data_IF_387248555305
#
_entry.id   IF_387248555305
#
_cell.length_a   1.000
_cell.length_b   1.000
_cell.length_c   1.000
_cell.angle_alpha   90.00
_cell.angle_beta   90.00
_cell.angle_gamma   90.00
#
_symmetry.space_group_name_H-M   'P 1'
#
loop_
_entity.id
_entity.type
_entity.pdbx_description
1 polymer ?
#
# COMPACT_ATOMS: atom_id res chain seq x y z
N UNK A 1 28.07 15.33 20.88
CA UNK A 1 26.36 15.52 20.83
C UNK A 1 25.90 16.02 19.42
N UNK A 2 25.94 14.87 18.80
CA UNK A 2 25.10 14.86 17.59
C UNK A 2 23.56 15.29 18.01
N UNK A 3 23.17 16.64 16.85
CA UNK A 3 21.38 16.75 17.52
C UNK A 3 20.88 15.54 16.66
N UNK A 4 20.17 15.42 17.59
CA UNK A 4 19.39 13.88 17.28
C UNK A 4 18.48 14.82 16.03
N UNK A 5 18.44 13.57 15.36
CA UNK A 5 17.24 14.11 13.61
C UNK A 5 16.48 13.61 14.33
N UNK A 6 15.04 15.28 14.48
CA UNK A 6 14.35 15.92 14.58
C UNK A 6 12.88 15.38 13.57
N UNK A 7 13.24 14.35 13.52
CA UNK A 7 12.57 13.33 12.15
C UNK A 7 11.17 12.62 13.18
N UNK A 8 9.95 12.80 12.87
CA UNK A 8 8.94 12.31 12.88
C UNK A 8 8.71 10.81 12.85
N UNK A 9 8.27 9.47 13.39
CA UNK A 9 8.32 8.38 13.16
C UNK A 9 7.59 8.23 11.87
N UNK A 10 7.60 7.12 11.00
CA UNK A 10 6.66 6.65 9.42
C UNK A 10 5.23 5.97 10.06
N UNK A 11 4.12 6.61 9.11
CA UNK A 11 3.36 5.66 8.97
C UNK A 11 3.11 5.34 7.81
N UNK A 12 2.74 3.68 7.47
CA UNK A 12 2.59 3.56 6.37
C UNK A 12 1.61 3.26 5.26
N UNK A 13 1.11 2.89 4.37
CA UNK A 13 0.01 3.03 4.39
C UNK A 13 -0.22 2.56 2.91
N UNK A 14 -0.72 1.09 2.57
CA UNK A 14 -0.90 0.44 1.06
C UNK A 14 -2.58 1.49 0.70
N UNK A 15 -2.62 1.53 -0.67
CA UNK A 15 -3.53 2.15 -1.12
C UNK A 15 -4.19 1.33 -1.63
N UNK A 16 -3.97 0.05 -2.61
CA UNK A 16 -5.65 -0.41 -2.68
C UNK A 16 -5.99 -1.44 -1.51
N UNK A 17 -7.19 -0.79 -1.58
CA UNK A 17 -8.19 -1.90 -0.18
C UNK A 17 -8.02 -0.75 0.83
N UNK A 18 -6.99 -0.36 1.01
CA UNK A 18 -7.14 0.86 2.45
C UNK A 18 -7.21 2.41 2.13
N UNK A 19 -7.02 2.89 0.85
CA UNK A 19 -7.18 4.00 0.39
C UNK A 19 -8.39 4.32 -0.52
N UNK A 20 -8.15 3.11 -1.74
CA UNK A 20 -8.82 3.39 -3.01
C UNK A 20 -9.23 2.24 -3.09
N UNK A 21 -10.88 2.22 -2.70
CA UNK A 21 -11.77 1.13 -2.90
C UNK A 21 -11.54 0.64 -4.63
N UNK A 22 -11.51 -0.81 -4.73
CA UNK A 22 -10.57 -1.14 -5.54
C UNK A 22 -11.61 -2.41 -6.85
N UNK A 23 -12.95 -2.19 -5.66
CA UNK A 23 -14.56 -3.64 -5.95
C UNK A 23 -14.65 -3.14 -7.73
N UNK A 24 -14.58 -1.83 -8.53
CA UNK A 24 -14.99 -2.05 -9.37
C UNK A 24 -14.30 -2.95 -10.73
N UNK A 25 -13.04 -2.68 -10.18
CA UNK A 25 -11.82 -3.85 -11.19
C UNK A 25 -11.64 -5.02 -10.76
N UNK A 26 -12.23 -5.46 -9.36
CA UNK A 26 -11.87 -6.77 -9.44
C UNK A 26 -12.10 -7.82 -10.16
N UNK A 27 -12.61 -8.18 -11.07
CA UNK A 27 -13.45 -8.52 -12.26
C UNK A 27 -12.28 -8.81 -12.78
N UNK A 28 -11.53 -8.05 -13.42
CA UNK A 28 -10.41 -8.42 -14.18
C UNK A 28 -9.08 -9.18 -13.68
N UNK A 29 -9.32 -9.78 -12.49
CA UNK A 29 -7.94 -10.37 -11.51
C UNK A 29 -8.67 -12.13 -11.70
N UNK A 30 -10.04 -11.91 -11.90
CA UNK A 30 -10.70 -13.21 -11.91
C UNK A 30 -10.47 -13.76 -13.60
N UNK A 31 -10.01 -12.86 -14.58
CA UNK A 31 -9.55 -13.26 -16.03
C UNK A 31 -8.27 -13.04 -16.11
N UNK A 32 -7.30 -12.62 -15.26
CA UNK A 32 -6.29 -12.45 -15.04
C UNK A 32 -5.46 -11.56 -16.28
N UNK A 33 -6.52 -10.41 -15.93
CA UNK A 33 -6.31 -9.13 -17.08
C UNK A 33 -5.57 -7.88 -16.09
N UNK A 34 -4.39 -8.15 -15.14
CA UNK A 34 -3.89 -7.23 -14.46
C UNK A 34 -3.06 -6.30 -15.21
N UNK A 35 -3.07 -5.74 -16.28
CA UNK A 35 -2.69 -4.67 -17.00
C UNK A 35 -3.69 -3.59 -16.86
N UNK A 36 -5.11 -4.35 -17.50
CA UNK A 36 -6.68 -3.43 -17.46
C UNK A 36 -6.58 -3.33 -15.94
N UNK A 37 -6.63 -4.09 -15.08
CA UNK A 37 -6.53 -3.49 -13.55
C UNK A 37 -5.80 -2.73 -12.97
N UNK A 38 -4.83 -2.29 -13.11
CA UNK A 38 -4.03 -1.66 -12.89
C UNK A 38 -4.12 -0.13 -13.79
N UNK A 39 -4.66 -0.36 -14.62
CA UNK A 39 -4.95 0.84 -15.54
C UNK A 39 -6.28 1.69 -15.31
N UNK A 40 -7.08 0.51 -14.71
CA UNK A 40 -8.21 1.26 -13.91
C UNK A 40 -8.23 1.83 -12.76
N UNK A 41 -7.13 2.10 -12.54
CA UNK A 41 -6.79 2.35 -10.71
C UNK A 41 -7.15 4.14 -11.14
N UNK A 42 -7.45 5.16 -12.05
CA UNK A 42 -7.41 6.02 -12.18
C UNK A 42 -9.03 6.76 -11.17
N UNK A 43 -9.94 5.55 -11.07
CA UNK A 43 -11.20 5.67 -11.48
C UNK A 43 -11.50 5.26 -10.12
N UNK A 44 -10.77 4.29 -8.81
CA UNK A 44 -11.04 4.15 -7.82
C UNK A 44 -11.81 5.29 -6.70
N UNK A 45 -12.72 5.12 -5.96
CA UNK A 45 -13.48 6.01 -4.68
C UNK A 45 -12.15 5.73 -4.25
N UNK A 46 -12.27 7.11 -3.33
CA UNK A 46 -11.56 7.41 -1.77
C UNK A 46 -12.39 6.62 -0.62
N UNK A 47 -11.60 5.81 0.01
CA UNK A 47 -12.33 4.90 1.33
C UNK A 47 -12.04 6.00 2.06
N UNK A 48 -13.15 6.46 2.77
CA UNK A 48 -13.35 7.60 3.65
C UNK A 48 -12.82 7.22 5.58
N UNK A 49 -13.08 5.86 5.48
CA UNK A 49 -12.04 5.45 6.59
C UNK A 49 -10.74 5.04 6.81
N UNK A 50 -9.83 5.18 5.59
CA UNK A 50 -8.84 4.94 4.98
C UNK A 50 -8.40 6.23 4.74
N UNK A 51 -8.70 7.60 4.56
CA UNK A 51 -8.77 8.66 4.59
C UNK A 51 -8.52 9.64 5.78
N UNK A 52 -9.48 9.24 6.86
CA UNK A 52 -9.21 9.17 7.83
C UNK A 52 -7.91 9.01 9.05
N UNK A 53 -8.18 7.44 9.02
CA UNK A 53 -6.92 6.93 9.35
C UNK A 53 -5.44 7.88 9.25
N UNK A 54 -5.23 7.91 7.48
CA UNK A 54 -4.52 8.84 7.08
C UNK A 54 -4.31 10.20 7.54
N UNK A 55 -5.24 10.79 7.64
CA UNK A 55 -5.59 12.40 8.41
C UNK A 55 -5.34 12.52 9.83
N UNK A 56 -5.46 11.46 10.63
CA UNK A 56 -5.17 11.16 11.79
C UNK A 56 -3.55 11.08 12.20
N UNK A 57 -3.12 9.80 10.99
CA UNK A 57 -1.66 9.92 11.41
C UNK A 57 -1.13 11.04 11.17
N UNK A 58 -1.21 11.74 10.02
CA UNK A 58 -0.61 12.84 9.82
C UNK A 58 -0.18 13.69 10.86
N UNK A 59 -0.96 14.10 12.13
CA UNK A 59 -0.90 14.80 13.11
C UNK A 59 0.44 14.28 14.09
N UNK A 60 0.59 12.89 13.94
CA UNK A 60 2.32 12.78 14.99
C UNK A 60 3.50 12.07 13.44
N UNK A 61 2.97 11.43 12.92
CA UNK A 61 4.02 10.58 11.87
C UNK A 61 4.27 11.82 10.70
N UNK A 62 5.06 11.19 10.13
CA UNK A 62 5.55 11.06 8.25
C UNK A 62 4.78 9.72 7.56
N UNK A 63 4.10 10.26 6.52
CA UNK A 63 3.01 9.47 5.95
C UNK A 63 3.91 8.70 4.72
N UNK A 64 4.25 7.47 4.87
CA UNK A 64 4.77 7.07 3.04
C UNK A 64 3.82 5.99 3.01
N UNK A 65 3.79 5.83 1.34
CA UNK A 65 2.76 5.19 0.48
C UNK A 65 3.60 3.64 0.22
N UNK A 66 2.87 3.02 0.73
CA UNK A 66 3.57 1.19 0.16
C UNK A 66 2.80 0.74 -0.72
N UNK A 67 2.62 0.29 -2.27
CA UNK A 67 1.44 0.14 -2.94
C UNK A 67 1.87 -1.41 -3.33
N UNK A 68 1.41 -2.65 -3.58
CA UNK A 68 1.87 -3.06 -4.49
C UNK A 68 1.59 -3.20 -6.55
N UNK A 69 1.02 -1.90 -6.79
CA UNK A 69 0.81 -1.50 -7.87
C UNK A 69 2.12 -1.29 -8.69
N UNK A 70 2.36 -1.61 -10.02
CA UNK A 70 3.97 -1.68 -10.24
C UNK A 70 3.95 -0.07 -10.84
N UNK A 71 5.71 -0.19 -11.02
CA UNK A 71 6.42 1.46 -11.11
C UNK A 71 5.45 2.58 -12.59
N UNK A 72 5.60 1.29 -13.64
CA UNK A 72 4.90 1.69 -14.62
C UNK A 72 3.59 3.09 -14.32
N UNK A 73 2.68 2.40 -13.40
CA UNK A 73 1.85 3.07 -12.85
C UNK A 73 1.86 4.45 -11.36
N UNK A 74 3.07 4.78 -11.44
CA UNK A 74 3.36 5.83 -10.76
C UNK A 74 2.74 7.27 -11.01
N UNK A 75 2.73 7.72 -12.20
CA UNK A 75 2.06 8.73 -12.51
C UNK A 75 0.59 8.64 -12.65
N UNK A 76 0.28 7.62 -12.61
CA UNK A 76 -1.14 7.26 -12.51
C UNK A 76 -1.58 7.58 -10.95
N UNK A 77 -0.85 6.74 -10.00
CA UNK A 77 -1.25 6.69 -8.82
C UNK A 77 -0.86 8.09 -8.07
N UNK A 78 0.12 8.94 -8.71
CA UNK A 78 -0.20 10.69 -8.19
C UNK A 78 -0.70 11.26 -8.47
N UNK A 79 -1.22 10.72 -9.49
CA UNK A 79 -2.69 11.66 -9.97
C UNK A 79 -3.31 11.32 -9.52
N UNK A 80 -4.17 10.42 -9.47
CA UNK A 80 -5.49 9.58 -8.31
C UNK A 80 -4.69 10.35 -7.06
N UNK A 81 -3.74 10.56 -6.55
CA UNK A 81 -3.43 11.08 -4.71
C UNK A 81 -4.19 12.50 -4.98
N UNK A 82 -3.49 13.16 -5.86
CA UNK A 82 -3.98 14.73 -6.05
C UNK A 82 -5.21 14.70 -6.33
N UNK A 83 -5.82 13.87 -6.90
CA UNK A 83 -7.02 14.08 -7.25
C UNK A 83 -8.01 14.02 -5.79
N UNK A 84 -7.50 12.96 -5.28
CA UNK A 84 -8.36 13.14 -3.88
C UNK A 84 -7.64 13.75 -2.81
N UNK A 85 -6.78 14.94 -3.31
CA UNK A 85 -6.64 16.09 -2.02
C UNK A 85 -5.25 15.52 -0.36
N UNK A 86 -5.10 14.20 -1.05
CA UNK A 86 -3.94 13.51 -0.73
C UNK A 86 -2.58 13.96 -0.68
N UNK A 87 -1.39 13.76 -0.13
CA UNK A 87 -0.19 14.16 -0.60
C UNK A 87 0.36 13.08 -1.70
N UNK A 88 1.21 13.15 -2.77
CA UNK A 88 1.61 12.43 -3.40
C UNK A 88 2.94 11.83 -3.20
N UNK A 89 3.74 11.49 -2.05
CA UNK A 89 4.72 11.32 -1.60
C UNK A 89 5.28 11.35 -0.09
N UNK A 90 5.98 10.22 0.37
CA UNK A 90 6.73 9.58 -0.42
C UNK A 90 6.21 7.85 -1.05
N UNK A 91 6.10 7.50 -2.18
CA UNK A 91 5.83 6.28 -2.46
C UNK A 91 6.75 5.30 -3.14
N UNK A 92 6.55 4.16 -2.54
CA UNK A 92 7.18 3.07 -2.66
C UNK A 92 6.15 2.37 -3.45
N UNK A 93 6.98 1.30 -4.68
CA UNK A 93 5.88 1.05 -5.76
C UNK A 93 6.49 -0.21 -6.40
N UNK A 94 5.92 -1.64 -6.66
CA UNK A 94 6.75 -2.52 -7.10
C UNK A 94 7.50 -2.56 -8.24
N UNK A 95 8.61 -3.13 -8.53
CA UNK A 95 9.43 -2.71 -9.56
C UNK A 95 8.75 -3.40 -10.67
N UNK A 96 8.64 -2.81 -11.96
CA UNK A 96 7.94 -3.45 -13.46
C UNK A 96 8.13 -5.03 -13.64
N UNK A 97 9.53 -5.50 -13.51
CA UNK A 97 9.72 -6.49 -13.45
C UNK A 97 9.85 -7.62 -12.06
N UNK A 98 9.45 -7.22 -11.26
CA UNK A 98 9.14 -7.36 -9.71
C UNK A 98 7.60 -8.81 -9.53
N UNK A 99 7.88 -10.05 -9.80
CA UNK A 99 6.99 -11.24 -9.93
C UNK A 99 6.98 -11.96 -8.72
N UNK A 100 7.34 -11.51 -7.76
CA UNK A 100 7.45 -12.07 -6.53
C UNK A 100 5.82 -11.54 -5.44
N UNK A 101 5.56 -12.12 -4.93
CA UNK A 101 4.07 -12.05 -3.89
C UNK A 101 3.96 -10.70 -3.12
N UNK A 102 3.26 -10.03 -3.07
CA UNK A 102 3.32 -8.55 -2.34
C UNK A 102 4.24 -8.35 -0.54
N UNK A 103 3.83 -9.37 -0.51
CA UNK A 103 4.33 -9.70 1.13
C UNK A 103 5.97 -9.25 1.47
N UNK A 104 6.67 -10.06 0.62
CA UNK A 104 8.14 -10.04 0.19
C UNK A 104 8.63 -8.63 -0.16
N UNK A 105 7.97 -7.66 -1.02
CA UNK A 105 8.57 -6.71 -1.71
C UNK A 105 8.05 -5.50 -0.28
N UNK A 106 6.76 -6.00 0.25
CA UNK A 106 6.76 -4.97 1.01
C UNK A 106 7.32 -4.88 2.43
N UNK A 107 7.81 -6.21 3.08
CA UNK A 107 8.62 -6.59 3.79
C UNK A 107 9.95 -5.85 3.56
N UNK A 108 10.56 -5.97 1.97
CA UNK A 108 12.09 -5.84 2.20
C UNK A 108 12.31 -3.94 2.02
N UNK A 109 10.83 -3.34 1.47
CA UNK A 109 10.96 -1.97 1.93
C UNK A 109 10.62 -1.65 3.30
N UNK A 110 10.08 -2.33 3.77
CA UNK A 110 10.15 -1.92 5.59
C UNK A 110 11.17 -1.67 6.15
N UNK A 111 12.48 -2.74 5.62
CA UNK A 111 13.42 -2.95 6.56
C UNK A 111 14.35 -2.05 5.91
N UNK A 112 14.03 -1.69 4.80
CA UNK A 112 14.93 -0.23 4.77
C UNK A 112 14.38 0.89 4.89
N UNK A 113 13.09 1.68 5.33
CA UNK A 113 12.46 2.34 5.96
C UNK A 113 13.25 2.48 7.10
N UNK A 114 13.34 1.16 7.61
CA UNK A 114 13.78 1.36 9.43
C UNK A 114 15.04 1.36 9.44
N UNK A 115 15.76 1.30 8.52
CA UNK A 115 17.08 1.53 8.59
C UNK A 115 17.19 3.20 8.77
N UNK A 116 16.24 3.93 8.22
CA UNK A 116 16.47 5.76 8.50
C UNK A 116 15.58 6.00 9.49
N UNK A 117 14.79 5.25 9.43
CA UNK A 117 13.43 5.97 10.55
C UNK A 117 12.58 5.11 11.05
N UNK A 118 11.86 5.12 12.50
CA UNK A 118 11.28 3.80 12.93
C UNK A 118 10.03 3.99 12.30
N UNK A 119 9.44 3.18 11.93
CA UNK A 119 7.88 2.48 11.43
C UNK A 119 7.09 2.42 12.85
N UNK A 120 6.67 3.64 13.06
CA UNK A 120 5.67 3.47 14.03
C UNK A 120 4.14 2.70 13.83
N UNK A 121 3.37 2.48 12.36
CA UNK A 121 2.30 1.88 12.10
C UNK A 121 2.21 1.41 10.52
N UNK A 122 1.70 0.21 10.19
CA UNK A 122 1.57 0.00 8.81
C UNK A 122 0.13 -0.12 8.70
N UNK A 123 -0.95 0.23 7.44
CA UNK A 123 -1.58 -0.33 7.19
C UNK A 123 -2.19 -1.05 6.11
N UNK A 124 -2.82 -2.25 6.03
CA UNK A 124 -2.54 -3.34 4.77
C UNK A 124 -4.08 -4.36 4.56
N UNK A 125 -4.51 -4.34 3.61
CA UNK A 125 -5.64 -5.20 3.46
C UNK A 125 -5.57 -6.30 2.95
N UNK A 126 -4.52 -6.87 2.74
CA UNK A 126 -4.16 -8.29 2.71
C UNK A 126 -3.85 -9.18 3.63
N UNK A 127 -4.48 -9.63 4.33
CA UNK A 127 -4.16 -10.76 5.35
C UNK A 127 -2.87 -11.58 5.47
N UNK A 128 -2.63 -12.27 4.04
CA UNK A 128 -1.04 -12.85 4.49
C UNK A 128 0.12 -11.49 4.36
N UNK A 129 0.17 -10.19 3.88
CA UNK A 129 0.84 -8.83 4.12
C UNK A 129 0.71 -9.02 5.95
N UNK A 130 -0.38 -8.86 6.38
CA UNK A 130 -0.52 -8.48 7.67
C UNK A 130 0.02 -9.99 8.45
N UNK A 131 -0.16 -10.69 8.40
CA UNK A 131 0.33 -12.13 9.13
C UNK A 131 2.07 -12.04 8.85
N UNK A 132 2.55 -12.14 7.57
CA UNK A 132 4.14 -12.11 7.53
C UNK A 132 4.89 -11.15 8.22
N UNK A 133 3.85 -9.87 7.96
CA UNK A 133 4.88 -8.97 8.97
C UNK A 133 4.52 -8.78 10.82
N UNK A 134 3.37 -9.42 10.94
CA UNK A 134 3.19 -9.08 12.38
C UNK A 134 3.76 -10.22 12.89
N UNK A 135 4.00 -11.53 11.83
CA UNK A 135 5.39 -12.62 12.58
C UNK A 135 6.67 -11.99 12.30
N UNK A 136 6.55 -11.45 12.18
CA UNK A 136 8.14 -10.53 12.12
C UNK A 136 8.13 -9.11 12.60
N UNK A 137 7.38 -8.98 13.85
CA UNK A 137 7.31 -8.05 14.68
C UNK A 137 7.11 -7.04 14.26
N UNK A 138 6.16 -6.17 13.21
CA UNK A 138 6.42 -4.80 12.84
C UNK A 138 4.76 -4.64 13.27
N UNK A 139 4.41 -3.38 13.45
CA UNK A 139 3.71 -2.68 13.77
C UNK A 139 2.26 -2.61 12.82
N UNK A 140 1.82 -3.95 12.33
CA UNK A 140 1.27 -3.08 11.64
C UNK A 140 -0.23 -4.01 11.35
N UNK A 141 -1.23 -2.97 11.20
CA UNK A 141 -3.01 -3.43 11.11
C UNK A 141 -3.25 -3.99 9.93
N UNK A 142 -4.51 -4.58 9.92
CA UNK A 142 -5.49 -5.16 9.14
C UNK A 142 -6.68 -4.03 8.81
N UNK A 143 -6.21 -3.78 7.57
CA UNK A 143 -7.59 -2.82 7.16
C UNK A 143 -9.14 -3.59 6.74
N UNK A 144 -10.02 -3.48 7.65
CA UNK A 144 -10.84 -4.31 7.33
C UNK A 144 -12.97 -3.67 6.83
N UNK A 145 -12.61 -2.43 6.57
CA UNK A 145 -14.00 -1.56 5.80
C UNK A 145 -14.44 -2.23 4.82
N UNK A 146 -13.28 -2.83 3.83
CA UNK A 146 -13.69 -3.06 2.53
C UNK A 146 -14.02 -4.71 3.09
N UNK A 147 -14.91 -5.31 2.10
CA UNK A 147 -15.42 -6.47 2.37
C UNK A 147 -14.05 -7.44 1.67
N UNK A 148 -13.48 -8.59 2.63
CA UNK A 148 -12.00 -9.25 2.16
C UNK A 148 -12.60 -9.93 0.74
N UNK A 149 -11.85 -9.88 -0.86
CA UNK A 149 -12.16 -10.34 -2.09
C UNK A 149 -11.02 -11.28 -1.83
N UNK A 150 -11.33 -12.54 -1.89
CA UNK A 150 -10.58 -14.17 -2.14
C UNK A 150 -9.48 -13.54 -3.62
N UNK A 151 -9.96 -12.62 -4.60
CA UNK A 151 -9.81 -12.46 -5.55
C UNK A 151 -8.71 -11.72 -5.33
N UNK A 152 -8.51 -10.57 -4.46
CA UNK A 152 -7.47 -9.62 -3.98
C UNK A 152 -6.28 -10.04 -4.02
N UNK A 153 -6.36 -11.10 -2.54
CA UNK A 153 -5.72 -12.08 -1.86
C UNK A 153 -4.89 -13.28 -2.73
N UNK A 154 -5.35 -13.58 -3.47
CA UNK A 154 -5.23 -14.39 -4.18
C UNK A 154 -4.11 -14.00 -5.84
N UNK A 155 -4.88 -13.05 -6.23
CA UNK A 155 -4.09 -12.09 -7.09
C UNK A 155 -2.59 -11.78 -6.56
N UNK A 156 -2.53 -11.05 -5.29
CA UNK A 156 -1.24 -10.37 -4.55
C UNK A 156 -0.50 -11.59 -4.23
N UNK A 157 -0.69 -12.90 -4.23
CA UNK A 157 -0.16 -13.58 -3.24
C UNK A 157 0.20 -15.07 -4.08
N UNK A 158 -0.90 -15.20 -5.59
CA UNK A 158 0.01 -16.18 -6.25
C UNK A 158 0.37 -15.93 -7.73
N UNK A 159 0.19 -14.61 -8.12
CA UNK A 159 0.31 -14.51 -9.55
C UNK A 159 0.47 -13.40 -10.28
N UNK A 160 2.28 -13.43 -9.12
CA UNK A 160 3.24 -12.22 -9.85
C UNK A 160 3.78 -12.95 -11.02
N UNK A 161 3.58 -14.32 -11.35
CA UNK A 161 4.07 -15.17 -12.30
C UNK A 161 2.99 -15.25 -13.61
N UNK A 162 3.07 -13.84 -14.74
CA UNK A 162 2.93 -14.18 -15.83
C UNK A 162 3.15 -13.06 -16.80
#
# INVERSE_FOLDING_TARGET
MTPGDDHRPLAVFDIDGVLADVSHRLHFLDVHRWEKFFAAAHADPLLDEGAERLREAQKEFDVVYLTGRPERNRRLTERWLAGCGLPTGPLFMRADDDLRPARYVKREVLRLLAEEREVAMMLDDDPAVVRLLADDGWPIELATWLPHSSTLQDAQENQGRT
#
